data_IF_940739736306
#
_entry.id   IF_940739736306
#
_cell.length_a   1.000
_cell.length_b   1.000
_cell.length_c   1.000
_cell.angle_alpha   90.00
_cell.angle_beta   90.00
_cell.angle_gamma   90.00
#
_symmetry.space_group_name_H-M   'P 1'
#
loop_
_entity.id
_entity.type
_entity.pdbx_description
1 polymer ?
#
# COMPACT_ATOMS: atom_id res chain seq x y z
N UNK A 1 -13.30 2.54 -10.83
CA UNK A 1 -12.38 2.33 -11.90
C UNK A 1 -12.22 3.84 -12.70
N UNK A 2 -13.39 4.56 -13.45
CA UNK A 2 -12.97 5.41 -13.97
C UNK A 2 -12.70 6.87 -13.35
N UNK A 3 -12.88 6.81 -12.25
CA UNK A 3 -12.69 7.93 -10.98
C UNK A 3 -11.21 7.44 -10.75
N UNK A 4 -10.27 6.68 -10.59
CA UNK A 4 -9.74 6.21 -10.42
C UNK A 4 -8.43 6.39 -11.47
N UNK A 5 -9.14 6.15 -12.65
CA UNK A 5 -8.01 6.39 -14.09
C UNK A 5 -7.90 8.08 -14.09
N UNK A 6 -9.18 8.84 -13.75
CA UNK A 6 -8.89 10.23 -13.65
C UNK A 6 -8.19 10.66 -12.64
N UNK A 7 -7.96 10.27 -11.83
CA UNK A 7 -7.33 10.39 -10.10
C UNK A 7 -5.73 10.27 -11.20
N UNK A 8 -5.73 9.26 -11.94
CA UNK A 8 -4.17 9.29 -12.35
C UNK A 8 -4.14 10.11 -13.77
N UNK A 9 -4.72 10.16 -14.11
CA UNK A 9 -4.36 11.25 -15.66
C UNK A 9 -4.13 12.76 -15.35
N UNK A 10 -4.90 13.24 -14.01
CA UNK A 10 -4.60 14.45 -13.25
C UNK A 10 -3.57 14.71 -12.35
N UNK A 11 -3.00 13.66 -11.88
CA UNK A 11 -1.82 13.69 -10.82
C UNK A 11 -0.68 12.60 -11.01
N UNK A 12 0.43 13.45 -10.79
CA UNK A 12 1.84 12.20 -10.77
C UNK A 12 2.27 12.05 -9.16
N UNK A 13 1.66 10.65 -9.05
CA UNK A 13 2.24 10.38 -7.22
C UNK A 13 3.80 10.03 -7.17
N UNK A 14 4.45 9.76 -8.84
CA UNK A 14 5.87 8.82 -8.53
C UNK A 14 6.79 9.88 -7.79
N UNK A 15 7.88 9.39 -6.99
CA UNK A 15 8.69 10.12 -6.66
C UNK A 15 10.01 10.01 -7.40
N UNK A 16 9.99 8.88 -8.16
CA UNK A 16 11.04 8.17 -8.65
C UNK A 16 10.40 7.24 -9.76
N UNK A 17 10.71 7.90 -11.22
CA UNK A 17 10.27 7.10 -12.25
C UNK A 17 10.68 5.99 -12.55
N UNK A 18 12.46 5.98 -12.10
CA UNK A 18 12.78 4.71 -12.43
C UNK A 18 13.11 3.54 -11.68
N UNK A 19 12.35 3.95 -10.27
CA UNK A 19 11.79 2.94 -9.28
C UNK A 19 10.31 2.40 -10.22
N UNK A 20 9.52 3.60 -10.56
CA UNK A 20 7.80 2.71 -10.94
C UNK A 20 8.78 1.77 -12.11
N UNK A 21 9.52 1.93 -12.99
CA UNK A 21 9.63 1.11 -14.27
C UNK A 21 10.69 -0.06 -13.66
N UNK A 22 11.38 -0.39 -12.53
CA UNK A 22 11.32 -1.41 -12.11
C UNK A 22 10.46 -2.34 -11.81
N UNK A 23 9.93 -2.07 -10.68
CA UNK A 23 8.06 -2.75 -10.84
C UNK A 23 7.30 -2.83 -12.09
N UNK A 24 7.02 -2.12 -12.85
CA UNK A 24 6.07 -2.22 -13.94
C UNK A 24 7.07 -3.69 -14.95
N UNK A 25 8.45 -4.10 -15.00
CA UNK A 25 9.23 -4.48 -15.75
C UNK A 25 9.07 -5.84 -15.20
N UNK A 26 8.97 -6.24 -14.24
CA UNK A 26 8.95 -7.14 -13.37
C UNK A 26 7.30 -8.12 -13.15
N UNK A 27 6.05 -6.82 -12.94
CA UNK A 27 4.95 -7.24 -13.38
C UNK A 27 4.24 -8.19 -13.77
N UNK A 28 3.79 -9.04 -13.89
CA UNK A 28 3.34 -10.35 -14.04
C UNK A 28 1.87 -9.58 -15.15
N UNK A 29 1.51 -10.74 -16.09
CA UNK A 29 0.72 -10.25 -16.80
C UNK A 29 -0.85 -9.80 -16.27
N UNK A 30 -1.38 -10.58 -14.96
CA UNK A 30 -2.00 -10.50 -13.48
C UNK A 30 -2.15 -9.28 -13.02
N UNK A 31 -0.99 -8.94 -12.56
CA UNK A 31 -0.38 -7.69 -11.67
C UNK A 31 -1.05 -6.56 -12.66
N UNK A 32 -0.44 -6.57 -13.90
CA UNK A 32 -0.76 -5.92 -14.62
C UNK A 32 -2.30 -5.22 -15.40
N UNK A 33 -3.52 -6.37 -15.57
CA UNK A 33 -4.47 -6.28 -15.42
C UNK A 33 -5.53 -6.26 -14.57
N UNK A 34 -4.75 -6.67 -13.08
CA UNK A 34 -5.27 -5.95 -12.08
C UNK A 34 -5.42 -4.69 -11.40
N UNK A 35 -4.25 -3.93 -11.71
CA UNK A 35 -4.02 -2.31 -11.83
C UNK A 35 -5.01 -1.65 -12.92
N UNK A 36 -5.03 -2.24 -14.01
CA UNK A 36 -6.31 -1.56 -15.11
C UNK A 36 -7.03 -2.28 -15.01
N UNK A 37 -7.63 -2.94 -13.94
CA UNK A 37 -9.01 -3.28 -13.86
C UNK A 37 -9.14 -2.07 -12.51
N UNK A 38 -9.05 -1.79 -11.94
CA UNK A 38 -8.87 -0.59 -10.51
C UNK A 38 -8.82 0.96 -11.46
N UNK A 39 -8.05 0.59 -11.98
CA UNK A 39 -7.77 2.04 -13.45
C UNK A 39 -6.45 2.48 -12.50
N UNK A 40 -5.27 2.00 -11.85
CA UNK A 40 -4.34 2.30 -11.45
C UNK A 40 -3.35 2.86 -12.56
N UNK A 41 -2.56 3.78 -12.53
CA UNK A 41 -1.51 4.33 -13.20
C UNK A 41 -0.23 3.43 -12.89
N UNK A 42 0.46 2.36 -12.94
CA UNK A 42 1.53 2.20 -12.18
C UNK A 42 2.64 2.45 -12.52
N UNK A 43 3.01 3.38 -13.60
CA UNK A 43 3.92 4.36 -13.39
C UNK A 43 3.87 6.23 -13.19
N UNK A 44 2.59 6.41 -12.36
CA UNK A 44 2.22 7.54 -11.93
C UNK A 44 2.15 6.87 -9.71
N UNK A 45 1.98 5.87 -9.56
CA UNK A 45 1.71 5.40 -8.37
C UNK A 45 3.29 5.65 -7.52
N UNK A 46 3.15 5.99 -6.32
CA UNK A 46 4.29 6.19 -5.52
C UNK A 46 5.22 5.12 -5.45
N UNK A 47 6.70 4.65 -5.69
CA UNK A 47 6.70 3.63 -5.62
C UNK A 47 8.94 4.39 -5.10
N UNK A 48 9.08 4.05 -4.28
CA UNK A 48 10.23 3.58 -3.23
C UNK A 48 11.12 3.10 -3.01
N UNK A 49 12.50 2.72 -3.10
CA UNK A 49 13.55 2.09 -3.12
C UNK A 49 14.20 2.65 -1.87
N UNK A 50 14.44 2.06 -0.62
CA UNK A 50 15.46 2.16 0.59
C UNK A 50 16.46 0.81 -0.01
N UNK A 51 17.74 1.74 0.34
CA UNK A 51 19.01 0.63 0.43
C UNK A 51 19.31 0.52 2.16
N UNK A 52 19.02 -0.61 2.46
CA UNK A 52 20.26 -0.34 3.86
C UNK A 52 21.41 -1.47 3.70
N UNK A 53 22.66 -0.88 3.90
CA UNK A 53 23.91 -1.77 4.51
C UNK A 53 23.93 -2.09 5.95
N UNK A 54 23.92 -3.61 5.63
CA UNK A 54 24.27 -4.17 6.74
C UNK A 54 25.91 -4.52 7.13
N UNK A 55 26.46 -3.85 7.59
CA UNK A 55 27.64 -3.93 8.31
C UNK A 55 27.86 -5.77 8.93
N UNK A 56 29.47 -5.84 8.24
CA UNK A 56 29.96 -7.42 8.90
C UNK A 56 29.98 -7.35 10.38
N UNK A 57 29.80 -8.22 10.91
CA UNK A 57 30.15 -8.80 12.14
C UNK A 57 31.09 -9.52 12.30
N UNK A 58 31.65 -10.29 13.59
CA UNK A 58 32.75 -11.06 13.67
C UNK A 58 32.12 -12.57 13.38
N UNK A 59 30.65 -13.12 13.02
CA UNK A 59 30.15 -14.12 13.03
C UNK A 59 29.46 -14.15 11.60
N UNK A 60 29.27 -12.83 10.49
CA UNK A 60 28.27 -12.52 9.81
C UNK A 60 28.84 -11.93 8.80
N UNK A 61 28.89 -11.91 7.99
CA UNK A 61 28.79 -11.31 6.59
C UNK A 61 27.58 -10.38 6.25
N UNK A 62 28.23 -8.99 5.99
CA UNK A 62 27.25 -8.20 5.86
C UNK A 62 26.87 -7.96 4.52
N UNK A 63 26.08 -7.10 4.16
CA UNK A 63 25.15 -6.66 2.61
C UNK A 63 24.34 -5.71 2.69
N UNK A 64 23.14 -5.89 1.57
CA UNK A 64 22.57 -4.78 1.27
C UNK A 64 21.25 -5.37 0.73
N UNK A 65 20.40 -4.64 1.84
CA UNK A 65 18.87 -5.01 1.78
C UNK A 65 18.43 -3.63 1.13
N UNK A 66 17.61 -4.39 0.26
CA UNK A 66 16.80 -3.28 -0.57
C UNK A 66 15.15 -3.73 -0.30
N UNK A 67 14.88 -2.53 0.16
CA UNK A 67 12.94 -2.56 0.69
C UNK A 67 12.56 -1.60 -0.05
N UNK A 68 11.37 -2.08 -1.18
CA UNK A 68 10.91 -1.61 -2.02
C UNK A 68 9.26 -1.63 -1.63
N UNK A 69 9.01 -0.29 -1.72
CA UNK A 69 7.17 -0.23 -1.62
C UNK A 69 6.83 0.17 -2.91
N UNK A 70 5.44 -0.21 -3.07
CA UNK A 70 4.89 0.52 -4.08
C UNK A 70 3.16 0.77 -3.62
N UNK A 71 2.87 2.05 -3.59
CA UNK A 71 2.00 2.79 -2.91
C UNK A 71 1.07 3.59 -3.92
N UNK A 72 -0.26 2.68 -4.11
CA UNK A 72 -1.08 3.40 -5.11
C UNK A 72 -2.56 3.35 -4.43
N UNK A 73 -3.19 4.72 -4.78
CA UNK A 73 -4.24 4.97 -4.22
C UNK A 73 -5.32 4.32 -5.87
N UNK A 74 -6.79 4.15 -4.67
CA UNK A 74 -7.72 4.32 -5.35
C UNK A 74 -8.93 4.49 -5.31
N UNK A 75 -9.88 5.31 -5.67
CA UNK A 75 -10.81 6.18 -5.64
C UNK A 75 -12.15 4.80 -4.85
N UNK A 76 -12.57 5.03 -3.67
CA UNK A 76 -13.28 4.00 -3.31
C UNK A 76 -13.55 4.84 -1.65
N UNK A 77 -14.03 3.61 -0.94
CA UNK A 77 -14.28 4.11 0.74
C UNK A 77 -14.98 1.91 1.22
N UNK A 78 -14.43 2.28 2.51
CA UNK A 78 -14.91 0.85 3.13
C UNK A 78 -15.99 0.54 3.08
N UNK A 79 -16.57 -0.70 2.86
CA UNK A 79 -17.82 -1.13 3.38
C UNK A 79 -17.32 -2.22 4.74
N UNK A 80 -16.07 -2.97 4.31
CA UNK A 80 -15.72 -3.86 5.88
C UNK A 80 -14.28 -3.67 6.15
N UNK A 81 -14.04 -3.80 7.13
CA UNK A 81 -12.32 -4.11 7.66
C UNK A 81 -12.23 -5.09 8.38
N UNK A 82 -10.95 -5.96 7.98
CA UNK A 82 -10.26 -6.99 8.76
C UNK A 82 -10.37 -6.23 10.44
N UNK A 83 -10.39 -7.25 11.22
CA UNK A 83 -10.42 -7.29 12.67
C UNK A 83 -8.90 -6.35 13.19
N UNK A 84 -8.08 -6.64 12.82
CA UNK A 84 -6.60 -6.16 12.75
C UNK A 84 -6.74 -5.02 12.73
N UNK A 85 -7.41 -4.34 11.30
CA UNK A 85 -7.25 -2.74 11.22
C UNK A 85 -8.24 -1.75 11.99
N UNK A 86 -9.29 -2.47 12.47
CA UNK A 86 -10.10 -2.04 13.43
C UNK A 86 -9.67 -1.81 14.55
N UNK A 87 -9.01 -2.94 14.88
CA UNK A 87 -8.02 -2.95 16.48
C UNK A 87 -7.23 -1.57 16.31
N UNK A 88 -6.49 -1.54 15.42
CA UNK A 88 -5.37 -0.77 15.17
C UNK A 88 -5.92 1.30 14.63
N UNK A 89 -7.38 0.99 14.30
CA UNK A 89 -8.14 2.22 14.01
C UNK A 89 -8.96 2.76 14.65
N UNK A 90 -9.08 1.89 16.16
CA UNK A 90 -9.93 1.76 17.67
C UNK A 90 -9.12 2.95 18.61
N UNK A 91 -7.52 3.18 18.03
CA UNK A 91 -6.47 3.97 19.17
C UNK A 91 -7.30 5.37 19.13
N UNK A 92 -7.12 6.09 19.60
CA UNK A 92 -8.34 7.35 20.03
C UNK A 92 -7.15 8.12 20.68
N UNK A 93 -5.93 7.62 20.61
CA UNK A 93 -4.56 8.82 20.44
C UNK A 93 -4.15 9.17 19.20
N UNK A 94 -4.38 8.10 18.24
CA UNK A 94 -3.52 8.01 17.24
C UNK A 94 -4.70 8.55 15.85
N UNK A 95 -6.12 8.26 16.46
CA UNK A 95 -7.20 8.77 15.06
C UNK A 95 -8.02 8.85 15.52
N UNK A 96 -8.16 9.32 17.53
CA UNK A 96 -9.43 10.11 17.89
C UNK A 96 -10.57 9.05 17.27
N UNK A 97 -12.01 9.86 18.24
CA UNK A 97 -12.95 9.02 17.55
C UNK A 97 -13.68 9.16 16.28
N UNK A 98 -13.03 8.63 15.20
CA UNK A 98 -13.72 8.89 13.97
C UNK A 98 -13.48 7.76 13.12
N UNK A 99 -13.58 6.23 13.45
CA UNK A 99 -13.72 5.17 13.04
C UNK A 99 -15.52 5.15 13.10
N UNK A 100 -15.85 4.72 11.76
CA UNK A 100 -17.63 4.81 11.79
C UNK A 100 -17.87 3.26 12.41
N UNK A 101 -18.77 3.11 12.98
CA UNK A 101 -19.97 2.30 13.68
C UNK A 101 -20.39 1.64 12.63
N UNK A 102 -20.80 1.85 11.53
CA UNK A 102 -21.61 0.76 10.64
C UNK A 102 -20.32 0.20 9.44
N UNK A 103 -19.46 0.48 9.41
CA UNK A 103 -18.17 -0.29 9.03
C UNK A 103 -18.44 -2.21 9.34
N UNK A 104 -18.52 -2.63 8.55
CA UNK A 104 -18.58 -4.80 8.98
C UNK A 104 -16.96 -5.18 9.35
N UNK A 105 -17.04 -6.11 9.91
CA UNK A 105 -15.81 -6.45 10.35
C UNK A 105 -15.41 -7.53 9.93
N UNK A 106 -14.60 -7.78 9.08
CA UNK A 106 -14.14 -9.11 8.17
C UNK A 106 -13.24 -10.00 9.31
N UNK A 107 -13.73 -11.26 10.00
CA UNK A 107 -12.62 -12.06 10.87
C UNK A 107 -11.31 -12.35 10.18
N UNK A 108 -10.33 -11.85 10.58
CA UNK A 108 -8.50 -12.57 9.83
C UNK A 108 -8.39 -13.73 10.75
N UNK A 109 -7.21 -14.07 11.01
CA UNK A 109 -6.25 -15.16 11.85
C UNK A 109 -5.95 -13.51 12.84
N UNK A 110 -6.16 -13.89 13.90
CA UNK A 110 -6.20 -12.66 15.18
C UNK A 110 -4.61 -12.09 14.52
N UNK A 111 -3.69 -13.21 14.77
CA UNK A 111 -1.99 -12.98 14.50
C UNK A 111 -1.62 -12.55 13.10
N UNK A 112 -2.13 -11.96 12.28
CA UNK A 112 -1.60 -12.18 10.98
C UNK A 112 -2.53 -11.29 10.17
N UNK A 113 -1.13 -10.38 9.67
CA UNK A 113 -2.02 -8.81 8.86
C UNK A 113 -2.69 -9.30 7.29
N UNK A 114 -3.72 -8.45 7.22
CA UNK A 114 -4.53 -9.16 6.00
C UNK A 114 -3.60 -8.77 4.66
N UNK A 115 -3.23 -9.99 3.71
CA UNK A 115 -2.80 -9.87 3.01
C UNK A 115 -3.01 -10.45 2.05
N UNK A 116 -3.08 -9.84 1.00
CA UNK A 116 -3.92 -10.05 -0.36
C UNK A 116 -3.34 -11.10 -1.56
N UNK A 117 -3.12 -11.65 -2.20
CA UNK A 117 -2.55 -12.54 -3.39
C UNK A 117 -2.89 -11.39 -4.63
N UNK A 118 -1.30 -10.97 -4.81
CA UNK A 118 -1.62 -10.13 -6.16
C UNK A 118 -0.40 -10.38 -6.80
N UNK A 119 -0.67 -11.89 -7.35
CA UNK A 119 0.96 -13.10 -7.76
C UNK A 119 2.02 -12.94 -6.80
N UNK A 120 2.94 -12.72 -7.03
CA UNK A 120 4.28 -12.90 -6.91
C UNK A 120 4.45 -11.91 -5.87
N UNK A 121 3.20 -10.71 -5.54
CA UNK A 121 3.58 -10.12 -4.28
C UNK A 121 2.16 -10.04 -3.72
N UNK A 122 2.55 -10.00 -2.39
CA UNK A 122 1.36 -9.58 -1.13
C UNK A 122 1.24 -8.19 -0.84
N UNK A 123 0.08 -8.15 -1.32
CA UNK A 123 -0.49 -6.21 -0.98
C UNK A 123 -1.37 -6.38 0.01
N UNK A 124 -1.47 -5.03 1.17
CA UNK A 124 -2.14 -4.50 1.85
C UNK A 124 -3.34 -3.94 1.35
N UNK A 125 -4.30 -3.22 1.79
CA UNK A 125 -5.07 -2.37 1.38
C UNK A 125 -5.49 -1.82 3.33
N UNK A 126 -5.32 -0.44 3.01
CA UNK A 126 -5.93 0.17 4.45
C UNK A 126 -6.16 2.02 3.46
N UNK A 127 -6.40 2.14 4.77
CA UNK A 127 -6.82 4.15 5.00
C UNK A 127 -5.53 4.59 4.69
N UNK A 128 -5.63 5.35 3.81
CA UNK A 128 -4.57 6.44 3.27
C UNK A 128 -4.05 7.70 4.50
N UNK A 129 -4.45 7.32 5.25
CA UNK A 129 -4.22 8.21 6.12
C UNK A 129 -2.48 8.66 6.87
N UNK A 130 -1.98 7.56 6.98
CA UNK A 130 -0.60 7.83 7.57
C UNK A 130 0.42 7.82 5.77
N UNK A 131 0.02 8.18 4.60
CA UNK A 131 0.53 8.38 3.12
C UNK A 131 0.50 10.26 3.80
N UNK A 132 -0.50 10.59 4.02
CA UNK A 132 -1.12 12.07 4.63
C UNK A 132 -2.13 12.90 5.01
N UNK A 133 -1.62 12.75 6.70
CA UNK A 133 -2.51 12.91 7.29
C UNK A 133 -3.65 14.13 7.17
N UNK A 134 -2.98 15.06 6.75
CA UNK A 134 -3.98 16.43 6.32
C UNK A 134 -4.46 16.09 4.89
N UNK A 135 -4.39 15.46 4.01
CA UNK A 135 -5.38 14.71 2.83
C UNK A 135 -6.24 14.20 3.28
N UNK A 136 -5.73 12.79 3.93
CA UNK A 136 -6.86 12.03 4.23
C UNK A 136 -7.57 11.89 6.06
N UNK A 137 -7.51 12.42 6.49
CA UNK A 137 -7.87 13.30 8.18
C UNK A 137 -9.45 12.59 8.06
N UNK A 138 -10.47 12.35 7.27
CA UNK A 138 -11.39 12.01 7.27
C UNK A 138 -11.65 10.43 6.67
N UNK A 139 -12.17 9.79 7.78
CA UNK A 139 -12.39 8.42 7.46
C UNK A 139 -12.82 8.37 6.23
N UNK A 140 -14.14 8.82 5.87
CA UNK A 140 -14.85 9.00 4.34
C UNK A 140 -14.03 9.72 2.99
N UNK A 141 -12.61 9.69 3.17
CA UNK A 141 -11.54 10.45 2.82
C UNK A 141 -11.92 10.11 0.63
N UNK A 142 -12.83 9.52 0.87
CA UNK A 142 -12.99 8.44 -0.76
C UNK A 142 -12.11 8.06 -1.39
N UNK A 143 -11.15 7.78 -0.70
CA UNK A 143 -9.74 7.15 -1.48
C UNK A 143 -9.51 5.45 -0.65
N UNK A 144 -8.83 4.66 -0.90
CA UNK A 144 -8.20 3.29 -0.50
C UNK A 144 -6.82 3.35 -0.89
N UNK A 145 -6.02 2.73 0.24
CA UNK A 145 -3.88 2.91 -0.14
C UNK A 145 -4.19 1.41 -0.61
N UNK A 146 -3.39 0.66 -1.03
CA UNK A 146 -2.77 -0.32 -1.75
C UNK A 146 -1.33 -0.07 -1.65
N UNK A 147 -0.82 -1.38 -0.69
CA UNK A 147 0.67 -1.16 -0.38
C UNK A 147 1.24 -2.27 -0.80
N UNK A 148 2.01 -2.51 -1.87
CA UNK A 148 2.64 -3.73 -2.53
C UNK A 148 4.39 -3.76 -1.20
N UNK A 149 4.75 -4.59 -0.31
CA UNK A 149 6.06 -4.68 0.01
C UNK A 149 6.97 -5.34 -0.91
N UNK A 150 8.09 -5.17 -1.52
CA UNK A 150 9.09 -6.56 -1.66
C UNK A 150 10.37 -6.25 -0.57
N UNK A 151 10.48 -7.41 -0.28
CA UNK A 151 12.43 -7.28 0.36
C UNK A 151 13.19 -8.28 -0.32
N UNK A 152 14.63 -7.95 -0.88
CA UNK A 152 15.57 -8.55 -1.70
C UNK A 152 16.72 -8.40 -0.90
N UNK A 153 17.29 -9.50 -0.86
CA UNK A 153 18.93 -9.69 0.18
C UNK A 153 19.55 -9.93 -1.14
N UNK A 154 21.03 -9.52 -1.06
CA UNK A 154 21.87 -9.17 -2.05
C UNK A 154 23.13 -9.30 -1.47
#
# INVERSE_FOLDING_TARGET
MEATKELYIQNDFAENRTVNERFVNVFTKEQKAFFDSVGVDPMRARAEEKVYDIPDDEEVQGGKVYLRTFDFLMCGKFLALPDFYRELYSDEEVFGDTLPDHLETTQTDEDKMPMYDLGEFGGIFKHPYFRDPQKFSKWECGYILGSILTMKDL
#
